data_IF_340306098632
#
_entry.id   IF_340306098632
#
_cell.length_a   1.000
_cell.length_b   1.000
_cell.length_c   1.000
_cell.angle_alpha   90.00
_cell.angle_beta   90.00
_cell.angle_gamma   90.00
#
_symmetry.space_group_name_H-M   'P 1'
#
loop_
_entity.id
_entity.type
_entity.pdbx_description
1 polymer ?
#
# COMPACT_ATOMS: atom_id res chain seq x y z
N UNK A 1 -17.71 1.76 3.70
CA UNK A 1 -17.59 2.95 2.75
C UNK A 1 -17.79 1.44 1.13
N UNK A 2 -18.03 2.18 -0.05
CA UNK A 2 -18.37 1.57 -1.21
C UNK A 2 -16.93 1.01 -1.41
N UNK A 3 -15.61 1.05 -0.97
CA UNK A 3 -14.15 0.67 -1.30
C UNK A 3 -14.33 -0.87 -1.76
N UNK A 4 -14.73 -1.64 -1.08
CA UNK A 4 -14.73 -3.25 -1.63
C UNK A 4 -15.00 -3.40 -2.70
N UNK A 5 -15.90 -2.47 -3.88
CA UNK A 5 -16.02 -3.14 -5.26
C UNK A 5 -15.13 -2.39 -5.89
N UNK A 6 -14.44 -1.28 -5.46
CA UNK A 6 -13.48 -0.26 -6.28
C UNK A 6 -12.49 -0.95 -6.28
N UNK A 7 -11.85 -1.60 -7.41
CA UNK A 7 -10.81 -2.22 -7.63
C UNK A 7 -9.73 -1.60 -8.88
N UNK A 8 -10.69 -0.33 -9.94
CA UNK A 8 -9.47 -0.06 -10.86
C UNK A 8 -9.05 1.59 -10.61
N UNK A 9 -7.95 1.72 -11.02
CA UNK A 9 -7.60 3.05 -10.96
C UNK A 9 -8.17 3.99 -11.12
N UNK A 10 -8.66 4.52 -12.58
CA UNK A 10 -9.81 5.37 -12.21
C UNK A 10 -10.81 5.85 -11.00
N UNK A 11 -11.82 4.90 -10.95
CA UNK A 11 -12.63 4.47 -9.76
C UNK A 11 -12.27 4.96 -8.41
N UNK A 12 -11.02 4.47 -8.17
CA UNK A 12 -9.72 4.52 -6.77
C UNK A 12 -9.73 6.07 -6.14
N UNK A 13 -9.19 6.81 -7.67
CA UNK A 13 -8.80 7.85 -7.55
C UNK A 13 -9.89 8.96 -7.42
N UNK A 14 -10.94 8.61 -8.45
CA UNK A 14 -12.28 9.60 -8.67
C UNK A 14 -12.85 9.63 -7.02
N UNK A 15 -12.73 8.25 -6.51
CA UNK A 15 -13.89 8.10 -5.35
C UNK A 15 -12.85 8.63 -3.90
N UNK A 16 -11.62 8.60 -4.07
CA UNK A 16 -11.02 9.08 -2.72
C UNK A 16 -10.54 10.38 -3.46
N UNK A 17 -10.74 11.04 -3.99
CA UNK A 17 -10.12 12.38 -4.59
C UNK A 17 -11.51 13.48 -3.73
N UNK A 18 -13.05 12.75 -3.97
CA UNK A 18 -14.32 13.28 -3.46
C UNK A 18 -14.19 13.35 -2.21
N UNK A 19 -13.79 11.62 -1.69
CA UNK A 19 -13.88 11.63 -0.23
C UNK A 19 -12.43 12.71 0.52
N UNK A 20 -11.64 13.11 0.04
CA UNK A 20 -10.37 13.46 0.89
C UNK A 20 -10.35 14.95 0.06
N UNK A 21 -10.66 15.24 -0.49
CA UNK A 21 -10.14 16.93 -1.32
C UNK A 21 -11.29 17.81 -2.07
N UNK A 22 -13.03 17.10 -1.41
CA UNK A 22 -13.99 17.80 -1.32
C UNK A 22 -14.73 18.70 0.09
N UNK A 23 -15.75 18.73 -0.13
CA UNK A 23 -16.36 19.56 1.11
C UNK A 23 -16.86 17.90 1.71
N UNK A 24 -16.45 16.70 1.08
CA UNK A 24 -17.22 15.48 2.23
C UNK A 24 -15.84 15.67 3.12
N UNK A 25 -14.94 15.82 3.03
CA UNK A 25 -13.10 15.66 4.44
C UNK A 25 -13.92 16.50 5.36
N UNK A 26 -15.02 17.29 5.10
CA UNK A 26 -15.46 17.93 6.39
C UNK A 26 -16.47 16.76 8.00
N UNK A 27 -17.11 16.31 6.94
CA UNK A 27 -18.49 15.62 7.16
C UNK A 27 -18.46 13.95 7.57
N UNK A 28 -17.46 13.48 6.36
CA UNK A 28 -17.46 12.35 6.33
C UNK A 28 -16.07 11.20 6.62
N UNK A 29 -15.95 10.64 7.30
CA UNK A 29 -15.00 9.54 7.34
C UNK A 29 -15.56 8.10 7.27
N UNK A 30 -14.68 7.26 6.34
CA UNK A 30 -15.26 6.24 5.89
C UNK A 30 -14.16 5.28 6.07
N UNK A 31 -14.51 4.03 7.06
CA UNK A 31 -14.27 2.76 7.37
C UNK A 31 -13.53 2.30 6.08
N UNK A 32 -12.40 2.29 5.64
CA UNK A 32 -11.97 0.82 4.24
C UNK A 32 -12.14 -0.25 4.72
N UNK A 33 -13.57 -1.44 4.60
CA UNK A 33 -13.44 -2.95 4.54
C UNK A 33 -12.90 -3.04 3.78
N UNK A 34 -11.92 -4.40 3.87
CA UNK A 34 -11.38 -5.08 2.79
C UNK A 34 -12.18 -6.29 2.47
N UNK A 35 -13.40 -6.47 3.51
CA UNK A 35 -14.57 -7.57 3.00
C UNK A 35 -15.14 -7.71 3.94
N UNK A 36 -16.13 -7.98 4.13
CA UNK A 36 -17.95 -8.10 5.22
C UNK A 36 -17.93 -9.52 5.24
N UNK A 37 -18.57 -9.70 6.48
CA UNK A 37 -19.71 -11.09 6.63
C UNK A 37 -20.45 -10.90 5.62
N UNK A 38 -20.70 -10.24 5.10
CA UNK A 38 -21.95 -9.93 3.55
C UNK A 38 -21.40 -10.01 2.28
N UNK A 39 -20.03 -9.68 2.56
CA UNK A 39 -19.38 -9.05 0.90
C UNK A 39 -17.91 -9.51 0.99
N UNK A 40 -18.24 -10.73 0.03
CA UNK A 40 -16.98 -11.31 -0.50
C UNK A 40 -16.48 -11.33 -2.14
N UNK A 41 -16.08 -9.79 -2.61
CA UNK A 41 -15.67 -9.35 -3.30
C UNK A 41 -15.63 -10.28 -4.84
N UNK A 42 -15.48 -10.36 -5.98
CA UNK A 42 -14.79 -11.71 -7.05
C UNK A 42 -14.35 -10.72 -7.44
N UNK A 43 -13.30 -9.91 -6.63
CA UNK A 43 -12.10 -9.88 -6.85
C UNK A 43 -11.03 -10.44 -5.80
N UNK A 44 -11.75 -11.35 -4.58
CA UNK A 44 -10.83 -12.00 -3.67
C UNK A 44 -10.81 -13.30 -3.68
N UNK A 45 -12.32 -13.66 -4.44
CA UNK A 45 -12.72 -15.28 -4.77
C UNK A 45 -12.14 -15.28 -6.08
N UNK A 46 -11.40 -14.59 -7.06
CA UNK A 46 -10.54 -14.94 -8.66
C UNK A 46 -9.26 -14.58 -8.17
N UNK A 47 -8.76 -13.41 -8.15
CA UNK A 47 -7.47 -13.09 -7.85
C UNK A 47 -6.63 -13.57 -6.77
N UNK A 48 -6.91 -14.64 -5.77
CA UNK A 48 -6.04 -15.26 -5.12
C UNK A 48 -5.31 -14.43 -3.53
N UNK A 49 -4.24 -15.21 -3.67
CA UNK A 49 -3.41 -14.03 -2.51
C UNK A 49 -2.65 -12.84 -2.49
N UNK A 50 -2.26 -12.66 -4.13
CA UNK A 50 -2.53 -11.43 -4.77
C UNK A 50 -3.70 -10.46 -4.48
N UNK A 51 -4.42 -10.75 -4.71
CA UNK A 51 -5.76 -10.03 -4.67
C UNK A 51 -5.79 -9.37 -2.89
N UNK A 52 -5.88 -10.17 -2.10
CA UNK A 52 -5.98 -9.88 -0.67
C UNK A 52 -4.51 -8.78 0.12
N UNK A 53 -3.77 -9.09 -0.66
CA UNK A 53 -2.47 -8.66 -0.36
C UNK A 53 -3.02 -6.86 -1.09
N UNK A 54 -3.02 -6.69 -2.14
CA UNK A 54 -3.98 -5.67 -2.84
C UNK A 54 -4.38 -4.88 -2.21
N UNK A 55 -5.73 -5.46 -1.95
CA UNK A 55 -6.50 -5.23 -0.72
C UNK A 55 -6.36 -4.54 0.58
N UNK A 56 -5.47 -5.52 1.15
CA UNK A 56 -5.13 -5.46 1.95
C UNK A 56 -4.32 -3.63 2.08
N UNK A 57 -3.03 -3.63 1.42
CA UNK A 57 -2.46 -2.43 0.97
C UNK A 57 -2.71 -1.26 0.93
N UNK A 58 -4.00 -1.28 0.13
CA UNK A 58 -4.86 -0.70 -0.12
C UNK A 58 -5.51 0.42 0.95
N UNK A 59 -6.46 -0.48 1.74
CA UNK A 59 -6.81 -0.28 2.75
C UNK A 59 -5.98 0.31 4.14
N UNK A 60 -4.95 -0.62 4.11
CA UNK A 60 -4.10 0.46 5.24
C UNK A 60 -3.96 1.42 5.25
N UNK A 61 -3.82 2.13 3.93
CA UNK A 61 -2.59 3.43 2.92
C UNK A 61 -3.35 4.32 2.89
N UNK A 62 -4.50 4.25 2.08
CA UNK A 62 -4.86 5.34 1.67
C UNK A 62 -6.22 5.51 2.48
N UNK A 63 -6.86 5.13 4.02
CA UNK A 63 -7.13 5.89 4.84
C UNK A 63 -6.81 5.30 6.60
N UNK A 64 -6.38 6.59 7.16
CA UNK A 64 -6.29 5.93 8.83
C UNK A 64 -7.36 5.32 9.28
N UNK A 65 -8.27 4.72 8.57
CA UNK A 65 -9.19 4.12 9.66
C UNK A 65 -9.56 2.82 8.25
N UNK A 66 -9.39 1.32 8.94
CA UNK A 66 -9.54 0.16 7.76
C UNK A 66 -9.90 -0.81 8.31
N UNK A 67 -10.92 -1.68 8.09
CA UNK A 67 -11.57 -3.06 9.10
C UNK A 67 -11.34 -4.48 8.13
N UNK A 68 -10.83 -5.05 8.83
CA UNK A 68 -10.76 -6.72 8.14
C UNK A 68 -11.81 -7.45 8.87
N UNK A 69 -12.65 -8.72 7.60
CA UNK A 69 -13.66 -9.35 8.73
C UNK A 69 -12.29 -10.57 8.69
N UNK A 70 -12.71 -11.53 9.46
CA UNK A 70 -12.59 -12.81 9.89
C UNK A 70 -11.97 -13.45 9.31
N UNK A 71 -10.46 -14.33 8.99
CA UNK A 71 -10.08 -14.93 7.61
C UNK A 71 -10.03 -14.49 6.53
N UNK A 72 -9.95 -13.78 6.58
CA UNK A 72 -9.13 -12.21 5.42
C UNK A 72 -7.48 -12.59 5.54
N UNK A 73 -7.05 -12.77 6.53
CA UNK A 73 -5.42 -12.55 6.68
C UNK A 73 -5.52 -14.30 6.61
N UNK A 74 -6.02 -15.18 6.49
CA UNK A 74 -5.56 -16.27 5.77
C UNK A 74 -6.20 -16.64 4.13
N UNK A 75 -6.84 -15.79 3.49
CA UNK A 75 -7.01 -15.46 2.01
C UNK A 75 -8.13 -16.18 2.26
N UNK A 76 -9.26 -16.18 3.01
CA UNK A 76 -10.15 -16.99 3.08
C UNK A 76 -11.21 -16.23 1.63
N UNK A 77 -11.57 -17.18 0.48
CA UNK A 77 -12.48 -16.17 -0.29
C UNK A 77 -13.51 -17.33 -0.92
N UNK A 78 -14.18 -18.74 -0.17
CA UNK A 78 -14.87 -19.62 -0.67
C UNK A 78 -16.33 -18.67 -1.03
N UNK A 79 -16.93 -18.40 -2.09
CA UNK A 79 -18.55 -17.94 -1.88
C UNK A 79 -19.35 -18.47 -1.53
N UNK A 80 -20.51 -17.86 -1.39
CA UNK A 80 -21.86 -18.97 -1.87
C UNK A 80 -21.88 -18.71 -3.21
N UNK A 81 -22.78 -20.39 -4.12
CA UNK A 81 -22.63 -20.26 -5.51
C UNK A 81 -23.60 -18.94 -6.19
N UNK A 82 -22.69 -18.34 -7.25
CA UNK A 82 -23.23 -17.30 -7.63
C UNK A 82 -23.06 -16.08 -7.26
N UNK A 83 -22.92 -15.96 -5.65
CA UNK A 83 -23.34 -14.65 -4.69
C UNK A 83 -21.99 -14.36 -4.92
N UNK A 84 -21.59 -13.33 -4.23
CA UNK A 84 -20.53 -12.35 -3.61
C UNK A 84 -20.92 -12.09 -2.06
N UNK A 85 -21.03 -13.46 -1.72
CA UNK A 85 -21.03 -13.83 -0.08
C UNK A 85 -20.21 -15.07 0.23
N UNK A 86 -19.95 -14.74 1.45
CA UNK A 86 -19.20 -15.80 2.69
C UNK A 86 -20.02 -17.26 2.07
N UNK A 87 -19.54 -18.34 1.82
CA UNK A 87 -20.27 -19.65 2.24
C UNK A 87 -19.97 -20.00 3.79
N UNK A 88 -20.82 -19.87 4.50
CA UNK A 88 -21.01 -20.83 6.00
C UNK A 88 -19.79 -19.55 6.36
N UNK A 89 -20.33 -17.73 6.77
CA UNK A 89 -19.84 -16.59 7.01
C UNK A 89 -19.97 -17.33 8.66
N UNK A 90 -19.41 -16.22 9.69
CA UNK A 90 -19.16 -16.35 11.36
C UNK A 90 -20.33 -15.56 11.39
N UNK A 91 -21.51 -14.92 10.76
CA UNK A 91 -22.70 -14.32 10.70
C UNK A 91 -23.87 -15.65 11.07
N UNK A 92 -23.75 -16.68 10.71
CA UNK A 92 -24.42 -17.93 10.61
C UNK A 92 -24.00 -18.80 11.39
N UNK A 93 -22.57 -18.99 11.71
CA UNK A 93 -21.61 -20.37 11.82
C UNK A 93 -20.45 -20.18 12.56
N UNK A 94 -19.97 -20.91 13.40
CA UNK A 94 -18.97 -20.60 13.97
C UNK A 94 -17.94 -21.57 13.84
N UNK A 95 -16.81 -20.94 13.24
CA UNK A 95 -15.78 -21.60 12.54
C UNK A 95 -14.16 -21.06 13.40
N UNK A 96 -13.59 -22.52 13.10
CA UNK A 96 -12.11 -22.88 13.50
C UNK A 96 -10.97 -22.65 12.35
N UNK A 97 -10.64 -21.83 12.86
CA UNK A 97 -9.36 -21.21 12.19
C UNK A 97 -8.09 -21.76 11.70
N UNK A 98 -7.38 -22.39 10.99
CA UNK A 98 -6.37 -22.76 10.74
C UNK A 98 -4.79 -21.71 10.97
N UNK A 99 -4.78 -20.44 11.60
CA UNK A 99 -3.88 -19.55 11.77
C UNK A 99 -3.13 -20.08 11.13
N UNK A 100 -1.98 -20.96 11.31
CA UNK A 100 -0.75 -21.31 10.48
C UNK A 100 -1.06 -21.42 9.06
N UNK A 101 -2.21 -21.48 8.55
CA UNK A 101 -2.36 -22.03 7.06
C UNK A 101 -1.18 -22.04 6.11
N UNK A 102 -0.66 -22.81 4.83
CA UNK A 102 0.37 -21.59 4.21
C UNK A 102 -0.14 -20.83 3.41
N UNK A 103 0.63 -19.23 2.69
CA UNK A 103 -0.18 -18.59 1.91
C UNK A 103 -0.63 -17.58 2.84
N UNK A 104 -1.11 -17.61 4.11
CA UNK A 104 -2.07 -16.93 4.50
C UNK A 104 -0.99 -15.21 4.38
N UNK A 105 -1.64 -13.70 4.51
CA UNK A 105 -0.67 -12.79 4.86
C UNK A 105 -0.58 -11.74 6.03
N UNK A 106 -1.18 -12.61 7.33
CA UNK A 106 -0.67 -12.15 8.34
C UNK A 106 0.37 -11.79 8.99
N UNK A 107 2.01 -11.87 8.22
CA UNK A 107 2.47 -10.73 8.32
C UNK A 107 2.94 -9.93 7.70
N UNK A 108 1.88 -9.89 6.30
CA UNK A 108 1.88 -8.63 5.44
C UNK A 108 0.94 -7.26 6.39
N UNK A 109 -0.09 -7.72 7.24
CA UNK A 109 -0.75 -7.44 8.02
C UNK A 109 -0.14 -6.80 9.02
N UNK A 110 0.38 -7.45 9.60
CA UNK A 110 1.85 -7.16 10.72
C UNK A 110 1.87 -5.88 10.42
N UNK A 111 2.99 -6.54 9.47
CA UNK A 111 4.14 -5.28 8.89
C UNK A 111 2.92 -3.58 8.04
N UNK A 112 2.22 -3.51 7.80
CA UNK A 112 1.32 -2.80 7.47
C UNK A 112 0.94 -1.63 8.61
N UNK A 113 0.34 -2.52 9.79
CA UNK A 113 0.14 -1.92 11.33
C UNK A 113 1.14 -1.39 11.59
N UNK A 114 2.66 -1.95 11.89
CA UNK A 114 3.71 -1.36 12.10
C UNK A 114 3.80 -0.44 11.44
N UNK A 115 3.64 -0.32 10.67
CA UNK A 115 4.30 1.17 9.17
C UNK A 115 3.26 2.14 9.52
N UNK A 116 1.47 1.95 9.89
CA UNK A 116 0.81 2.71 10.08
C UNK A 116 1.44 3.30 12.25
N UNK A 117 1.61 2.74 12.57
CA UNK A 117 2.13 3.18 14.11
C UNK A 117 2.97 4.20 14.08
N UNK A 118 4.38 3.40 13.18
CA UNK A 118 5.71 4.53 12.87
C UNK A 118 5.63 5.46 12.01
N UNK A 119 3.91 5.94 11.06
CA UNK A 119 4.48 6.87 10.31
C UNK A 119 3.46 7.76 10.70
N UNK A 120 3.11 9.01 11.01
CA UNK A 120 2.45 9.83 11.11
C UNK A 120 1.95 10.13 10.03
N UNK A 121 2.19 10.04 8.87
CA UNK A 121 1.38 9.75 7.33
C UNK A 121 0.24 9.03 7.03
N UNK A 122 0.09 8.08 7.36
CA UNK A 122 -0.46 6.94 7.59
C UNK A 122 -2.00 7.08 8.58
N UNK A 123 -2.06 7.94 9.42
CA UNK A 123 -2.90 8.27 10.51
C UNK A 123 -3.93 9.67 10.43
N UNK A 124 -3.35 10.30 9.08
CA UNK A 124 -4.45 11.29 8.55
C UNK A 124 -4.92 11.12 7.67
N UNK A 125 -6.01 12.00 7.26
CA UNK A 125 -6.97 11.56 6.46
C UNK A 125 -6.99 12.78 5.16
N UNK A 126 -6.83 13.93 5.02
CA UNK A 126 -7.11 14.59 3.80
C UNK A 126 -5.48 14.77 2.95
N UNK A 127 -4.69 14.26 3.84
CA UNK A 127 -3.15 14.23 2.87
C UNK A 127 -2.97 13.17 2.00
N UNK A 128 -3.80 13.06 1.53
CA UNK A 128 -3.49 12.12 -0.32
C UNK A 128 -3.70 12.73 -1.25
N UNK A 129 -3.04 12.49 -1.76
CA UNK A 129 -2.41 12.62 -3.15
C UNK A 129 -2.04 11.68 -4.35
N UNK A 130 -2.91 11.99 -5.55
CA UNK A 130 -2.42 10.90 -6.23
C UNK A 130 -1.57 11.57 -7.39
N UNK A 131 -0.79 10.94 -8.25
CA UNK A 131 0.65 10.92 -8.68
C UNK A 131 0.14 10.36 -10.21
N UNK A 132 1.16 10.60 -11.65
CA UNK A 132 1.09 10.22 -13.21
C UNK A 132 2.18 9.08 -12.32
N UNK A 133 2.17 7.56 -13.25
CA UNK A 133 2.73 6.79 -13.72
C UNK A 133 1.69 6.66 -14.95
N UNK A 134 3.09 6.05 -16.11
CA UNK A 134 2.50 5.51 -17.46
C UNK A 134 1.75 4.18 -17.26
N UNK A 135 1.35 3.24 -16.39
CA UNK A 135 0.26 2.24 -16.73
C UNK A 135 -1.18 2.61 -15.60
N UNK A 136 -2.31 2.41 -16.70
CA UNK A 136 -3.31 1.83 -16.09
C UNK A 136 -3.46 1.35 -14.55
N UNK A 137 -2.92 -0.18 -14.91
CA UNK A 137 -3.02 -0.82 -13.69
C UNK A 137 -1.94 -0.72 -12.55
N UNK A 138 -1.54 0.49 -12.55
CA UNK A 138 -0.87 0.95 -11.23
C UNK A 138 -1.23 2.21 -10.40
N UNK A 139 -1.54 2.00 -9.03
CA UNK A 139 -1.94 2.92 -8.73
C UNK A 139 -1.14 3.90 -7.75
N UNK A 140 -0.65 5.06 -8.00
CA UNK A 140 0.74 5.65 -7.29
C UNK A 140 -0.09 7.23 -6.46
N UNK A 141 0.31 6.80 -5.09
CA UNK A 141 -0.36 8.63 -4.49
C UNK A 141 0.94 8.49 -3.59
N UNK A 142 0.71 9.75 -2.65
CA UNK A 142 1.49 10.12 -1.51
C UNK A 142 0.54 10.20 -0.45
N UNK A 143 1.04 9.98 0.86
CA UNK A 143 0.81 10.38 2.06
C UNK A 143 1.96 11.35 2.61
N UNK A 144 1.26 12.34 2.87
CA UNK A 144 2.68 13.31 3.91
C UNK A 144 2.04 14.09 5.06
N UNK A 145 2.63 14.59 6.44
CA UNK A 145 2.54 15.49 7.17
C UNK A 145 2.29 16.60 6.87
N UNK A 146 1.89 17.51 7.16
CA UNK A 146 1.87 19.16 6.55
C UNK A 146 3.37 19.74 6.90
N UNK A 147 4.20 19.01 8.01
CA UNK A 147 4.93 19.95 7.60
C UNK A 147 6.10 18.94 7.32
N UNK A 148 5.96 17.70 6.07
CA UNK A 148 6.95 17.38 5.22
C UNK A 148 8.03 16.40 5.77
N UNK A 149 7.59 16.03 7.14
CA UNK A 149 8.57 15.30 7.84
C UNK A 149 8.40 14.18 7.99
N UNK A 150 7.25 13.53 7.28
CA UNK A 150 7.07 11.86 7.07
C UNK A 150 6.25 12.33 5.73
N UNK A 151 6.90 11.65 4.78
CA UNK A 151 6.43 11.67 3.57
C UNK A 151 6.72 10.48 3.09
N UNK A 152 5.50 9.56 2.76
CA UNK A 152 5.68 8.36 2.19
C UNK A 152 5.34 8.33 0.47
N UNK A 153 5.56 7.59 0.18
CA UNK A 153 4.93 7.17 -1.93
C UNK A 153 4.55 5.57 -1.96
N UNK A 154 3.66 5.48 -2.17
CA UNK A 154 3.01 4.11 -2.52
C UNK A 154 2.86 3.99 -3.77
N UNK A 155 3.29 2.50 -4.41
CA UNK A 155 2.58 1.98 -5.63
C UNK A 155 2.06 0.86 -5.36
N UNK A 156 0.84 0.36 -6.29
CA UNK A 156 0.09 -0.47 -6.10
C UNK A 156 0.17 -1.06 -6.94
N UNK A 157 0.47 -2.29 -7.73
CA UNK A 157 -0.45 -3.03 -8.74
C UNK A 157 -1.58 -3.44 -8.50
N UNK A 158 -2.83 -3.06 -9.30
CA UNK A 158 -3.95 -3.63 -9.27
C UNK A 158 -4.73 -4.81 -9.82
N UNK A 159 -3.51 -5.44 -10.25
CA UNK A 159 -3.62 -6.87 -11.53
C UNK A 159 -3.43 -7.68 -10.58
N UNK A 160 -4.05 -8.51 -10.06
CA UNK A 160 -3.65 -9.96 -9.17
C UNK A 160 -2.87 -10.74 -10.04
N UNK A 161 -3.14 -10.82 -11.58
CA UNK A 161 -3.08 -12.06 -12.31
C UNK A 161 -1.64 -11.76 -13.25
N UNK A 162 -1.49 -10.49 -13.29
CA UNK A 162 -0.22 -10.06 -14.61
C UNK A 162 0.82 -9.15 -13.59
N UNK A 163 2.20 -9.06 -14.08
CA UNK A 163 3.13 -8.43 -13.52
C UNK A 163 3.03 -6.95 -14.51
N UNK A 164 3.23 -5.81 -14.29
CA UNK A 164 2.90 -4.42 -14.66
C UNK A 164 4.39 -3.66 -14.74
N UNK A 165 5.44 -3.43 -15.76
CA UNK A 165 6.53 -2.25 -15.39
C UNK A 165 5.58 -1.26 -15.97
N UNK A 166 6.41 -0.02 -14.38
CA UNK A 166 5.49 0.90 -14.65
C UNK A 166 6.79 2.45 -14.54
N UNK A 167 6.49 3.22 -14.99
CA UNK A 167 7.69 4.41 -14.25
C UNK A 167 6.47 5.28 -13.48
N UNK A 168 7.57 5.70 -12.53
CA UNK A 168 6.16 6.38 -11.80
C UNK A 168 6.80 7.83 -11.77
N UNK A 169 6.37 8.69 -11.60
CA UNK A 169 6.90 10.35 -11.47
C UNK A 169 7.08 11.01 -10.24
N UNK A 170 7.67 11.17 -9.78
CA UNK A 170 7.76 11.50 -8.65
C UNK A 170 7.61 13.39 -8.45
N UNK A 171 6.74 13.76 -7.18
CA UNK A 171 6.90 15.49 -7.47
C UNK A 171 8.10 15.55 -6.39
N UNK A 172 8.84 16.20 -7.30
CA UNK A 172 10.50 16.50 -6.35
C UNK A 172 9.89 18.19 -5.32
N UNK A 173 9.14 18.79 -5.65
CA UNK A 173 8.67 19.82 -4.96
C UNK A 173 8.63 19.53 -3.20
N UNK A 174 7.32 18.24 -3.47
CA UNK A 174 7.35 17.44 -2.28
C UNK A 174 8.80 17.00 -1.57
N UNK A 175 9.49 16.33 -2.09
CA UNK A 175 10.75 15.66 -1.23
C UNK A 175 11.82 16.65 -1.00
N UNK A 176 11.82 17.60 -2.07
CA UNK A 176 12.50 18.98 -1.34
C UNK A 176 13.61 19.05 -1.73
N UNK A 177 13.83 18.10 -3.41
CA UNK A 177 15.09 18.55 -4.20
C UNK A 177 14.76 18.92 -5.45
N UNK A 178 15.85 18.90 -6.12
CA UNK A 178 16.12 19.93 -7.77
C UNK A 178 16.07 18.09 -8.67
N UNK A 179 15.90 17.93 -9.73
CA UNK A 179 15.91 17.08 -10.68
C UNK A 179 17.31 16.66 -11.11
N UNK A 180 18.14 17.46 -10.94
CA UNK A 180 19.52 17.27 -10.86
C UNK A 180 20.35 16.47 -9.14
N UNK A 181 19.56 16.56 -7.99
CA UNK A 181 19.69 15.94 -6.80
C UNK A 181 19.54 14.60 -6.45
N UNK A 182 20.15 13.92 -5.92
CA UNK A 182 20.02 12.64 -5.38
C UNK A 182 19.05 12.29 -4.11
N UNK A 183 18.35 12.02 -4.23
CA UNK A 183 17.51 11.73 -2.64
C UNK A 183 17.15 9.98 -2.43
N UNK A 184 17.32 9.70 -1.09
CA UNK A 184 16.87 8.59 -0.95
C UNK A 184 15.64 8.20 -0.49
N UNK A 185 15.02 6.91 -1.18
CA UNK A 185 14.22 6.20 -1.34
C UNK A 185 14.02 4.70 0.35
N UNK A 186 13.69 4.83 1.04
CA UNK A 186 13.54 3.74 2.12
C UNK A 186 12.34 3.08 1.88
N UNK A 187 12.47 1.91 1.09
CA UNK A 187 11.47 1.05 1.08
C UNK A 187 11.09 0.33 2.26
N UNK A 188 9.69 0.08 2.56
CA UNK A 188 9.24 0.29 4.07
C UNK A 188 8.72 -1.43 4.03
N UNK A 189 8.48 -1.91 3.12
CA UNK A 189 8.07 -3.17 3.25
C UNK A 189 8.94 -4.12 3.49
N UNK A 190 10.65 -4.07 2.17
CA UNK A 190 11.63 -4.69 2.68
C UNK A 190 12.83 -4.34 3.28
N UNK A 191 12.68 -3.27 3.51
CA UNK A 191 13.93 -2.57 4.34
C UNK A 191 15.34 -2.03 3.15
N UNK A 192 15.17 -2.26 1.94
CA UNK A 192 15.69 -1.84 0.97
C UNK A 192 15.94 -0.09 1.01
N UNK A 193 17.15 0.55 0.90
CA UNK A 193 17.58 1.73 0.74
C UNK A 193 18.09 1.86 -1.03
N UNK A 194 17.44 2.98 -1.31
CA UNK A 194 18.04 3.75 -3.05
C UNK A 194 17.97 4.68 -2.94
N UNK A 195 19.33 5.01 -3.61
CA UNK A 195 19.50 5.98 -4.18
C UNK A 195 19.14 6.83 -5.21
N UNK A 196 18.38 7.20 -5.26
CA UNK A 196 17.51 7.87 -7.02
C UNK A 196 18.01 9.59 -7.24
N UNK A 197 18.01 9.63 -8.81
CA UNK A 197 18.57 10.85 -9.23
C UNK A 197 17.25 10.64 -10.21
N UNK A 198 16.39 12.76 -10.37
CA UNK A 198 16.02 12.86 -10.78
C UNK A 198 13.98 12.33 -10.66
N UNK A 199 12.98 12.40 -11.28
CA UNK A 199 11.33 12.43 -10.98
C UNK A 199 11.22 10.90 -11.70
N UNK A 200 11.66 10.81 -12.32
CA UNK A 200 11.36 9.14 -13.35
C UNK A 200 11.86 8.05 -12.42
N UNK A 201 11.14 7.13 -11.95
CA UNK A 201 11.82 5.77 -11.41
C UNK A 201 10.99 4.62 -12.10
N UNK A 202 11.68 3.73 -13.30
CA UNK A 202 11.14 2.70 -13.66
C UNK A 202 11.41 1.49 -12.87
N UNK A 203 10.18 0.16 -12.41
CA UNK A 203 10.15 -0.58 -11.65
C UNK A 203 8.93 -1.57 -12.42
N UNK A 204 9.51 -2.86 -11.78
CA UNK A 204 8.29 -3.72 -12.20
C UNK A 204 7.53 -4.01 -10.91
N UNK A 205 5.88 -4.37 -10.95
CA UNK A 205 5.53 -4.92 -9.50
C UNK A 205 4.71 -6.06 -9.76
N UNK A 206 4.94 -7.10 -9.12
CA UNK A 206 4.75 -8.37 -9.64
C UNK A 206 3.42 -8.64 -8.81
N UNK A 207 2.57 -9.71 -8.79
CA UNK A 207 1.42 -10.02 -8.24
C UNK A 207 1.84 -10.58 -7.05
N UNK A 208 2.66 -11.29 -6.68
CA UNK A 208 3.30 -11.88 -5.33
C UNK A 208 4.08 -10.57 -4.64
N UNK A 209 4.21 -9.42 -4.79
CA UNK A 209 4.62 -8.08 -4.30
C UNK A 209 3.92 -7.31 -5.16
N UNK A 210 2.62 -6.50 -4.63
CA UNK A 210 2.27 -6.26 -5.70
C UNK A 210 1.96 -4.63 -5.40
N UNK A 211 2.90 -4.18 -4.07
CA UNK A 211 2.89 -2.81 -3.38
C UNK A 211 4.32 -2.72 -3.35
N UNK A 212 4.60 -1.31 -3.47
CA UNK A 212 6.03 -0.73 -2.55
C UNK A 212 5.63 0.73 -1.90
N UNK A 213 6.31 0.67 -0.92
CA UNK A 213 5.89 1.50 0.09
C UNK A 213 6.99 2.54 0.48
N UNK A 214 7.48 3.63 0.21
CA UNK A 214 8.56 4.40 0.08
C UNK A 214 8.57 5.97 1.11
N UNK A 215 9.37 5.70 1.84
CA UNK A 215 9.51 6.70 3.41
C UNK A 215 11.29 7.46 2.50
N UNK A 216 10.71 8.82 1.78
CA UNK A 216 11.12 9.34 1.20
C UNK A 216 11.88 10.38 1.83
N UNK A 217 13.39 10.95 1.74
CA UNK A 217 13.83 11.76 2.39
C UNK A 217 15.08 12.67 1.04
N UNK A 218 15.01 13.93 1.60
CA UNK A 218 16.75 14.43 1.00
C UNK A 218 17.57 14.24 1.74
N UNK A 219 18.46 14.06 0.50
CA UNK A 219 19.46 13.08 0.89
C UNK A 219 20.62 14.28 1.21
N UNK A 220 20.93 14.60 2.76
CA UNK A 220 22.00 15.43 2.87
C UNK A 220 23.64 13.99 3.75
N UNK A 221 24.53 14.77 2.90
CA UNK A 221 25.78 14.12 3.61
C UNK A 221 25.84 14.83 5.11
N UNK A 222 25.74 13.67 5.69
CA UNK A 222 26.47 13.49 7.15
C UNK A 222 27.94 13.00 7.46
N UNK A 223 28.65 13.31 8.37
CA UNK A 223 29.78 13.00 8.28
C UNK A 223 29.86 11.54 9.31
N UNK A 224 28.40 10.96 9.39
CA UNK A 224 28.13 9.58 9.64
C UNK A 224 28.09 8.87 8.95
N UNK A 225 27.96 9.08 7.61
CA UNK A 225 27.42 8.55 5.95
C UNK A 225 28.74 7.97 5.78
N UNK A 226 29.97 8.18 5.71
CA UNK A 226 31.03 7.61 5.41
C UNK A 226 31.46 6.49 6.12
N UNK A 227 31.28 5.63 7.23
CA UNK A 227 31.06 4.55 7.90
C UNK A 227 30.07 3.39 7.10
N UNK A 228 29.23 3.44 6.31
CA UNK A 228 28.42 2.80 6.24
C UNK A 228 28.59 2.66 4.64
N UNK A 229 29.73 3.13 3.83
CA UNK A 229 30.28 2.69 2.43
C UNK A 229 31.93 2.02 2.75
N UNK A 230 32.38 1.77 3.94
CA UNK A 230 33.54 1.44 3.92
C UNK A 230 32.94 -0.27 3.93
N UNK A 231 33.93 -0.79 2.46
CA UNK A 231 33.95 -1.93 2.80
C UNK A 231 34.43 -2.99 3.91
N UNK A 232 33.88 -4.33 4.28
CA UNK A 232 34.43 -4.60 5.68
C UNK A 232 35.65 -4.97 5.36
N UNK A 233 36.37 -4.17 6.07
CA UNK A 233 38.02 -4.95 6.54
C UNK A 233 38.59 -6.33 6.34
N UNK A 234 38.44 -7.10 5.45
CA UNK A 234 38.85 -8.27 5.58
C UNK A 234 40.18 -8.26 6.85
N UNK A 235 40.22 -8.75 7.72
CA UNK A 235 41.26 -8.45 8.89
C UNK A 235 41.83 -9.80 8.71
N UNK A 236 43.11 -10.00 8.07
CA UNK A 236 43.64 -10.51 7.73
C UNK A 236 44.90 -11.44 9.15
N UNK A 237 44.49 -12.67 9.19
CA UNK A 237 44.80 -13.28 10.54
C UNK A 237 46.16 -14.15 10.59
#
# INVERSE_FOLDING_TARGET
TYFTWRNFKRELQEYFTELTQTEMREYFRGNLFVNTPDINPEILQKGGRPAFMIRAVLAATLSPLYGVYCGFELCESTPVPGKEEYLNSEKYEIKAWDWDRPGNIRPLITKLNELRRKNPALQEYENLRFHLCDSDHVLFYEKSTHDYRNVLFIAVNLDPFEAHDVTLFFPMNVIGVGEEETWEAEELLTGDRHLWRGSHQHMRLEPDSPARIWRVRRWSRSERDFDYFMPATVVDA
#
